data_IF_453241903586
#
_entry.id   IF_453241903586
#
_cell.length_a   1.000
_cell.length_b   1.000
_cell.length_c   1.000
_cell.angle_alpha   90.00
_cell.angle_beta   90.00
_cell.angle_gamma   90.00
#
_symmetry.space_group_name_H-M   'P 1'
#
loop_
_entity.id
_entity.type
_entity.pdbx_description
1 polymer ?
#
# COMPACT_ATOMS: atom_id res chain seq x y z
N UNK A 1 -0.01 7.58 4.74
CA UNK A 1 0.88 6.90 4.01
C UNK A 1 0.19 5.81 3.77
N UNK A 2 -0.16 4.75 4.27
CA UNK A 2 -0.67 3.60 3.98
C UNK A 2 -1.73 3.66 2.91
N UNK A 3 -2.79 4.43 2.93
CA UNK A 3 -3.73 4.08 2.06
C UNK A 3 -2.96 4.65 0.46
N UNK A 4 -1.65 5.88 0.17
CA UNK A 4 -0.79 6.03 -0.71
C UNK A 4 -0.33 4.95 -1.13
N UNK A 5 0.30 3.86 -0.75
CA UNK A 5 0.75 2.94 -0.41
C UNK A 5 -0.08 1.54 -1.10
N UNK A 6 -1.09 1.48 -0.43
CA UNK A 6 -2.34 0.79 -1.42
C UNK A 6 -2.83 0.97 -2.80
N UNK A 7 -2.49 2.60 -2.85
CA UNK A 7 -3.16 3.20 -4.43
C UNK A 7 -1.89 2.82 -4.98
N UNK A 8 -0.61 2.76 -4.77
CA UNK A 8 0.52 2.98 -5.32
C UNK A 8 1.15 1.53 -5.43
N UNK A 9 0.93 0.48 -5.01
CA UNK A 9 0.64 -0.76 -4.88
C UNK A 9 -0.31 -1.38 -6.13
N UNK A 10 -1.65 -0.88 -6.19
CA UNK A 10 -2.53 -1.25 -7.64
C UNK A 10 -1.87 -0.93 -8.98
N UNK A 11 -1.80 0.53 -8.95
CA UNK A 11 -1.04 1.35 -9.94
C UNK A 11 0.20 0.68 -10.09
N UNK A 12 1.51 0.25 -9.69
CA UNK A 12 2.24 -0.20 -10.00
C UNK A 12 2.17 -1.50 -10.82
N UNK A 13 1.11 -2.55 -9.69
CA UNK A 13 0.71 -3.82 -10.60
C UNK A 13 0.10 -3.56 -11.81
N UNK A 14 -0.60 -2.53 -12.09
CA UNK A 14 -1.43 -2.54 -13.20
C UNK A 14 -0.29 -2.25 -14.63
N UNK A 15 0.56 -1.05 -14.19
CA UNK A 15 1.92 -0.45 -15.13
C UNK A 15 2.55 -2.14 -15.31
N UNK A 16 2.55 -3.08 -15.26
CA UNK A 16 3.60 -4.13 -15.28
C UNK A 16 2.43 -5.58 -15.47
N UNK A 17 1.22 -5.27 -16.15
CA UNK A 17 0.10 -5.68 -17.11
C UNK A 17 -0.42 -6.73 -15.82
N UNK A 18 -0.41 -6.77 -14.72
CA UNK A 18 -1.41 -7.79 -14.21
C UNK A 18 -2.75 -6.42 -13.63
N UNK A 19 -3.75 -6.93 -13.17
CA UNK A 19 -5.29 -6.25 -12.80
C UNK A 19 -4.75 -6.20 -11.85
N UNK A 20 -5.23 -5.02 -11.02
CA UNK A 20 -5.18 -4.74 -9.95
C UNK A 20 -6.25 -3.89 -9.68
N UNK A 21 -7.36 -3.84 -8.63
CA UNK A 21 -8.29 -3.00 -8.29
C UNK A 21 -8.38 -2.52 -6.69
N UNK A 22 -8.71 -1.23 -6.69
CA UNK A 22 -9.08 -1.13 -5.14
C UNK A 22 -10.26 -1.09 -4.50
N UNK A 23 -10.79 -1.78 -3.34
CA UNK A 23 -11.39 -2.15 -2.50
C UNK A 23 -12.12 -1.16 -1.49
N UNK A 24 -12.60 -0.03 -1.53
CA UNK A 24 -13.01 0.57 -0.62
C UNK A 24 -14.41 -0.05 0.21
N UNK A 25 -13.84 0.19 1.62
CA UNK A 25 -14.40 -0.53 2.53
C UNK A 25 -15.86 -0.49 3.07
N UNK A 26 -15.61 1.24 2.62
CA UNK A 26 -17.06 1.84 2.88
C UNK A 26 -17.51 2.47 0.84
N UNK A 27 -18.27 1.78 0.46
CA UNK A 27 -18.75 1.88 -0.42
C UNK A 27 -19.33 3.18 -1.02
N UNK A 28 -19.85 4.29 0.00
CA UNK A 28 -20.65 5.27 -0.16
C UNK A 28 -20.12 6.80 0.39
N UNK A 29 -18.56 6.29 1.13
CA UNK A 29 -18.40 7.46 1.20
C UNK A 29 -17.65 8.63 0.37
N UNK A 30 -17.96 9.37 0.11
CA UNK A 30 -17.57 10.01 -1.40
C UNK A 30 -16.20 10.77 -1.15
N UNK A 31 -15.42 11.06 0.49
CA UNK A 31 -14.45 11.21 0.30
C UNK A 31 -13.09 10.55 -0.18
N UNK A 32 -13.74 8.77 -0.27
CA UNK A 32 -12.95 8.08 -1.01
C UNK A 32 -12.87 8.31 -2.93
N UNK A 33 -11.56 8.77 -2.62
CA UNK A 33 -11.32 9.26 -3.96
C UNK A 33 -10.36 8.22 -4.83
N UNK A 34 -10.11 7.80 -5.84
CA UNK A 34 -8.75 6.73 -6.56
C UNK A 34 -8.20 7.91 -6.80
N UNK A 35 -6.84 8.08 -6.08
CA UNK A 35 -6.09 9.27 -6.34
C UNK A 35 -5.74 9.13 -8.00
N UNK A 36 -5.83 10.27 -8.77
CA UNK A 36 -6.37 10.55 -10.49
C UNK A 36 -4.83 10.35 -10.88
N UNK A 37 -3.89 10.24 -10.25
CA UNK A 37 -2.64 10.39 -11.15
C UNK A 37 -1.83 9.05 -11.24
N UNK A 38 -2.32 7.92 -10.64
CA UNK A 38 -2.58 6.43 -10.21
C UNK A 38 -3.27 5.19 -11.30
N UNK A 39 -3.25 4.85 -11.56
CA UNK A 39 -3.47 3.12 -12.38
C UNK A 39 -3.75 2.50 -11.28
N UNK A 40 -5.19 3.45 -10.77
CA UNK A 40 -5.76 2.35 -9.31
C UNK A 40 -7.12 2.55 -9.20
N UNK A 41 -7.65 1.73 -10.65
CA UNK A 41 -9.16 1.80 -10.65
C UNK A 41 -9.99 0.79 -9.13
N UNK A 42 -11.20 0.96 -9.31
CA UNK A 42 -12.00 0.15 -8.53
C UNK A 42 -12.43 -0.85 -8.68
N UNK A 43 -12.57 -1.82 -7.72
CA UNK A 43 -13.68 -3.08 -7.52
C UNK A 43 -14.47 -2.65 -7.85
N UNK A 44 -15.80 -2.86 -8.96
CA UNK A 44 -17.18 -2.40 -8.88
C UNK A 44 -17.54 -3.87 -8.79
N UNK A 45 -19.10 -4.23 -9.26
CA UNK A 45 -19.55 -5.55 -9.15
C UNK A 45 -19.69 -5.78 -10.83
N UNK A 46 -19.69 -5.41 -11.66
CA UNK A 46 -19.38 -6.22 -13.02
C UNK A 46 -18.31 -6.56 -13.34
N UNK A 47 -16.93 -5.79 -12.76
CA UNK A 47 -15.47 -6.19 -12.67
C UNK A 47 -15.57 -7.61 -11.92
N UNK A 48 -16.27 -7.33 -10.81
CA UNK A 48 -16.12 -8.82 -10.22
C UNK A 48 -17.06 -10.12 -10.23
N UNK A 49 -18.09 -9.88 -10.88
CA UNK A 49 -19.28 -10.42 -11.79
C UNK A 49 -18.41 -11.50 -13.06
N UNK A 50 -17.67 -10.42 -13.80
CA UNK A 50 -17.17 -10.75 -14.98
C UNK A 50 -15.81 -11.86 -14.56
N UNK A 51 -15.01 -11.66 -13.54
CA UNK A 51 -14.00 -12.00 -12.75
C UNK A 51 -14.55 -13.31 -12.59
N UNK A 52 -15.43 -13.59 -11.83
CA UNK A 52 -15.93 -15.07 -11.15
C UNK A 52 -16.71 -16.21 -12.49
N UNK A 53 -17.32 -14.83 -13.23
CA UNK A 53 -17.55 -15.78 -14.30
C UNK A 53 -17.24 -16.15 -15.53
N UNK A 54 -15.36 -15.67 -15.29
CA UNK A 54 -13.91 -15.84 -16.05
C UNK A 54 -13.69 -17.51 -15.45
N UNK A 55 -13.98 -17.94 -13.85
CA UNK A 55 -13.37 -18.87 -13.53
C UNK A 55 -11.98 -18.32 -12.66
N UNK A 56 -11.66 -17.26 -12.57
CA UNK A 56 -10.60 -16.76 -11.89
C UNK A 56 -10.72 -15.85 -10.44
N UNK A 57 -9.77 -16.42 -9.64
CA UNK A 57 -9.67 -16.43 -8.24
C UNK A 57 -8.52 -15.24 -8.03
N UNK A 58 -9.09 -14.19 -7.49
CA UNK A 58 -8.20 -12.97 -7.15
C UNK A 58 -7.16 -13.19 -5.39
N UNK A 59 -5.82 -12.45 -5.65
CA UNK A 59 -5.35 -12.44 -4.29
C UNK A 59 -5.83 -11.17 -3.87
N UNK A 60 -6.47 -11.86 -2.35
CA UNK A 60 -6.73 -10.48 -1.64
C UNK A 60 -5.50 -9.73 -0.97
N UNK A 61 -4.94 -8.45 -0.99
CA UNK A 61 -4.15 -7.55 -0.38
C UNK A 61 -4.86 -6.80 0.90
N UNK A 62 -4.83 -7.72 1.82
CA UNK A 62 -5.13 -6.71 3.46
C UNK A 62 -3.84 -5.62 4.16
N UNK A 63 -4.16 -4.58 4.37
CA UNK A 63 -2.85 -3.85 5.31
C UNK A 63 -3.36 -4.71 6.36
N UNK A 64 -2.55 -4.71 8.03
CA UNK A 64 -1.90 -5.03 9.16
C UNK A 64 -3.88 -4.32 9.75
N UNK A 65 -4.15 -3.05 9.40
CA UNK A 65 -5.00 -2.58 10.32
C UNK A 65 -7.18 -3.20 9.68
N UNK A 66 -6.76 -3.78 8.94
CA UNK A 66 -7.93 -4.53 8.70
C UNK A 66 -7.83 -5.99 9.38
N UNK A 67 -8.88 -6.34 10.35
CA UNK A 67 -9.09 -7.80 11.08
C UNK A 67 -9.53 -8.49 10.13
N UNK A 68 -8.93 -10.01 10.20
CA UNK A 68 -9.05 -11.15 9.78
C UNK A 68 -9.11 -11.30 8.05
N UNK A 69 -10.25 -11.91 7.70
CA UNK A 69 -10.54 -12.19 6.21
C UNK A 69 -11.85 -11.74 5.92
N UNK A 70 -12.34 -10.37 5.68
CA UNK A 70 -13.82 -9.63 5.59
C UNK A 70 -14.53 -9.99 4.20
N UNK A 71 -13.77 -10.79 3.23
CA UNK A 71 -14.12 -11.05 2.10
C UNK A 71 -14.43 -12.37 1.56
N UNK A 72 -13.93 -13.58 3.22
CA UNK A 72 -14.03 -15.28 2.83
C UNK A 72 -13.35 -15.42 1.84
N UNK A 73 -12.15 -14.24 1.21
CA UNK A 73 -11.48 -14.91 0.08
C UNK A 73 -10.15 -15.98 0.66
N UNK A 74 -10.19 -16.78 -0.92
CA UNK A 74 -9.64 -18.60 -0.14
C UNK A 74 -8.11 -18.11 -0.48
N UNK A 75 -7.77 -16.52 -1.29
CA UNK A 75 -6.21 -16.29 -0.55
C UNK A 75 -6.39 -14.97 -0.71
N UNK A 76 -5.75 -15.15 0.60
CA UNK A 76 -4.71 -13.78 1.03
C UNK A 76 -3.77 -13.31 1.22
N UNK A 77 -3.12 -12.29 0.88
CA UNK A 77 -2.12 -11.58 1.46
C UNK A 77 -2.19 -10.34 2.70
N UNK A 78 -1.45 -10.54 3.38
CA UNK A 78 -1.02 -9.53 4.34
C UNK A 78 0.07 -8.53 4.69
N UNK A 79 -0.51 -7.19 3.79
CA UNK A 79 0.87 -6.62 3.63
C UNK A 79 0.92 -5.53 4.89
N UNK A 80 2.29 -5.52 5.55
CA UNK A 80 2.09 -5.00 7.08
C UNK A 80 2.96 -3.64 7.14
N UNK A 81 2.12 -2.74 7.08
CA UNK A 81 2.99 -1.00 6.74
C UNK A 81 3.42 -0.80 8.40
N UNK A 82 2.87 -1.65 9.14
CA UNK A 82 3.13 -1.54 10.79
C UNK A 82 3.42 -2.06 11.83
N UNK A 83 3.48 -1.95 12.94
CA UNK A 83 3.64 -3.28 14.07
C UNK A 83 1.96 -3.85 14.33
N UNK A 84 1.60 -5.62 14.26
CA UNK A 84 0.19 -5.84 14.40
C UNK A 84 -0.14 -5.58 15.68
N UNK A 85 -1.50 -4.60 15.49
CA UNK A 85 -2.34 -4.07 16.63
C UNK A 85 -2.16 -2.88 16.99
N UNK A 86 -1.20 -2.36 16.73
CA UNK A 86 -0.60 -0.67 17.09
C UNK A 86 -1.69 -0.12 16.99
N UNK A 87 -2.18 -0.02 16.26
CA UNK A 87 -4.12 0.98 15.71
C UNK A 87 -4.35 -0.12 14.97
N UNK A 88 -5.11 -0.65 15.67
CA UNK A 88 -6.15 -1.47 15.14
C UNK A 88 -5.42 -2.83 14.25
N UNK A 89 -6.33 -3.67 13.48
CA UNK A 89 -6.20 -5.12 13.00
C UNK A 89 -6.00 -6.12 13.83
N UNK A 90 -5.20 -7.16 13.14
CA UNK A 90 -4.78 -8.58 14.22
C UNK A 90 -3.31 -8.24 14.83
N UNK A 91 -2.86 -8.94 15.87
CA UNK A 91 -1.56 -9.24 16.67
C UNK A 91 -0.76 -10.12 16.07
N UNK A 92 -1.43 -11.34 15.22
CA UNK A 92 -0.83 -12.16 14.34
C UNK A 92 -2.02 -12.29 12.96
N UNK A 93 -1.47 -13.81 12.33
CA UNK A 93 -2.01 -13.71 10.81
C UNK A 93 -1.81 -14.98 10.79
N UNK A 94 -2.69 -15.81 10.33
CA UNK A 94 -3.33 -17.38 10.10
C UNK A 94 -2.02 -17.41 8.89
N UNK A 95 -1.77 -19.38 9.01
CA UNK A 95 -0.49 -19.78 8.60
C UNK A 95 -1.47 -19.97 7.07
N UNK A 96 -2.24 -19.65 6.84
CA UNK A 96 -3.11 -19.65 5.41
C UNK A 96 -3.20 -18.51 4.97
N UNK A 97 -2.70 -17.51 5.33
CA UNK A 97 -2.30 -16.34 4.43
C UNK A 97 -0.58 -15.67 4.14
N UNK A 98 -0.23 -15.46 3.29
CA UNK A 98 0.94 -14.42 2.78
C UNK A 98 1.26 -13.71 3.39
N UNK A 99 2.19 -13.78 4.71
CA UNK A 99 2.49 -12.26 5.14
C UNK A 99 4.03 -11.39 4.32
N UNK A 100 3.39 -10.31 3.86
CA UNK A 100 4.27 -9.80 3.31
C UNK A 100 4.94 -8.04 4.35
N UNK A 101 5.94 -8.01 4.95
CA UNK A 101 6.54 -6.57 5.44
C UNK A 101 7.05 -5.51 4.25
N UNK A 102 6.10 -4.54 4.86
CA UNK A 102 6.86 -2.97 3.87
C UNK A 102 8.48 -2.68 4.08
N UNK A 103 8.99 -3.27 5.66
CA UNK A 103 10.36 -3.56 6.22
C UNK A 103 10.60 -4.63 6.36
N UNK A 104 11.85 -5.37 6.72
CA UNK A 104 12.50 -6.01 7.02
C UNK A 104 11.95 -6.65 8.93
N UNK A 105 11.71 -5.60 9.34
CA UNK A 105 11.05 -5.43 11.05
C UNK A 105 9.93 -5.47 11.00
N UNK A 106 9.50 -5.61 9.93
CA UNK A 106 8.06 -6.18 9.79
C UNK A 106 7.17 -7.23 8.68
N UNK A 107 8.65 -7.96 8.63
CA UNK A 107 8.93 -9.21 7.97
C UNK A 107 8.29 -10.49 8.36
N UNK A 108 8.18 -11.89 7.93
CA UNK A 108 7.25 -12.78 8.24
C UNK A 108 8.29 -14.17 7.81
N UNK A 109 9.32 -14.70 8.71
CA UNK A 109 10.30 -15.68 8.55
C UNK A 109 9.68 -16.98 8.02
N UNK A 110 7.86 -17.08 8.30
CA UNK A 110 7.96 -18.48 7.39
C UNK A 110 7.40 -18.44 6.00
N UNK A 111 7.80 -17.34 5.63
CA UNK A 111 8.14 -16.84 4.23
C UNK A 111 9.12 -16.23 3.74
N UNK A 112 10.16 -16.27 4.34
CA UNK A 112 11.66 -16.38 4.49
C UNK A 112 12.31 -14.41 4.42
N UNK A 113 11.30 -13.91 5.08
CA UNK A 113 11.57 -12.59 5.53
C UNK A 113 11.02 -11.47 4.43
N UNK A 114 9.68 -12.16 3.79
CA UNK A 114 9.42 -11.57 2.62
C UNK A 114 9.14 -10.14 2.10
N UNK A 115 9.78 -9.14 1.89
CA UNK A 115 9.88 -7.65 2.13
C UNK A 115 9.06 -7.06 0.14
N UNK A 116 8.12 -5.75 0.81
CA UNK A 116 7.82 -4.84 -0.46
C UNK A 116 7.83 -3.47 0.14
N UNK A 117 8.94 -3.49 -0.09
CA UNK A 117 9.38 -1.31 0.45
C UNK A 117 8.69 -0.56 -0.51
N UNK A 118 7.49 -0.70 -0.89
CA UNK A 118 7.18 0.26 -2.02
C UNK A 118 6.47 1.74 -1.11
N UNK A 119 7.33 2.69 -1.33
CA UNK A 119 7.35 4.17 -1.15
C UNK A 119 6.99 4.87 -1.72
N UNK A 120 5.51 5.75 -2.04
CA UNK A 120 5.14 6.64 -3.27
C UNK A 120 5.46 7.83 -2.14
N UNK A 121 6.87 8.32 -2.02
CA UNK A 121 7.30 9.86 -2.14
C UNK A 121 6.26 10.91 -3.01
N UNK A 122 6.40 11.56 -2.77
CA UNK A 122 5.76 13.18 -2.96
C UNK A 122 6.64 13.47 -3.13
N UNK A 123 7.71 13.67 -4.57
CA UNK A 123 9.03 14.46 -5.09
C UNK A 123 8.42 15.56 -5.55
N UNK A 124 7.64 16.19 -5.70
CA UNK A 124 7.20 17.34 -5.87
C UNK A 124 7.11 18.55 -5.13
N UNK A 125 6.62 18.38 -3.80
CA UNK A 125 6.20 18.70 -2.62
C UNK A 125 7.67 18.72 -1.88
N UNK A 126 8.31 17.91 -1.40
CA UNK A 126 9.11 17.46 -0.87
C UNK A 126 10.62 16.78 -1.40
N UNK A 127 11.25 18.03 -1.40
CA UNK A 127 12.66 18.18 -1.59
C UNK A 127 13.64 19.05 -1.04
N UNK A 128 14.98 19.14 -1.23
CA UNK A 128 16.18 20.58 -1.22
C UNK A 128 15.54 21.82 -1.58
N UNK A 129 15.53 22.88 -0.73
CA UNK A 129 14.74 23.88 -1.59
C UNK A 129 16.05 24.36 -2.94
N UNK A 130 15.20 25.14 -3.61
CA UNK A 130 16.25 26.03 -4.64
C UNK A 130 17.39 26.24 -5.20
N UNK A 131 17.11 27.12 -3.41
CA UNK A 131 18.52 27.89 -2.83
C UNK A 131 18.65 27.94 -1.43
N UNK A 132 19.89 27.66 -0.84
CA UNK A 132 20.42 27.60 0.22
C UNK A 132 19.42 28.37 1.23
N UNK A 133 18.97 28.04 2.18
CA UNK A 133 18.22 28.48 2.76
C UNK A 133 18.78 28.16 4.28
N UNK A 134 19.14 29.25 5.24
CA UNK A 134 19.59 29.30 6.72
C UNK A 134 18.73 29.14 7.14
N UNK A 135 18.98 27.76 7.96
CA UNK A 135 17.92 26.71 8.69
C UNK A 135 18.37 27.03 10.57
N UNK A 136 17.12 27.33 10.72
CA UNK A 136 16.65 28.05 12.17
C UNK A 136 15.47 26.89 12.74
N UNK A 137 15.59 26.99 14.25
CA UNK A 137 14.57 26.05 14.92
C UNK A 137 14.23 25.06 14.44
N UNK A 138 12.60 24.52 14.88
CA UNK A 138 12.60 22.91 14.85
C UNK A 138 11.29 22.84 14.73
N UNK A 139 10.71 21.80 14.27
CA UNK A 139 9.57 21.01 14.32
C UNK A 139 9.62 19.87 14.84
N UNK A 140 8.16 19.16 15.46
CA UNK A 140 7.44 17.87 15.71
C UNK A 140 6.28 17.43 15.56
N UNK A 141 6.50 16.25 15.75
CA UNK A 141 5.00 15.40 15.14
C UNK A 141 4.89 14.28 16.57
N UNK A 142 3.64 14.23 16.79
CA UNK A 142 3.27 13.23 17.74
C UNK A 142 2.06 12.33 17.85
N UNK A 143 1.02 12.53 16.53
CA UNK A 143 -0.44 12.01 16.41
C UNK A 143 -0.31 11.13 17.11
N UNK A 144 0.18 9.71 16.60
CA UNK A 144 0.05 8.16 17.37
C UNK A 144 0.37 8.23 18.63
N UNK A 145 1.56 8.59 19.13
CA UNK A 145 2.01 8.64 20.30
C UNK A 145 1.33 9.49 21.60
N UNK A 146 0.47 10.61 21.15
CA UNK A 146 -0.65 11.38 22.22
C UNK A 146 -1.67 10.33 21.99
N UNK A 147 -2.21 10.10 20.85
CA UNK A 147 -3.34 8.47 20.68
C UNK A 147 -3.28 7.69 21.67
N UNK A 148 -2.16 7.12 21.49
CA UNK A 148 -1.50 5.81 22.24
C UNK A 148 -1.12 6.39 23.97
N UNK A 149 -1.26 7.73 24.76
CA UNK A 149 -1.22 7.80 25.61
C UNK A 149 0.05 8.42 26.16
N UNK A 150 0.86 8.78 24.88
CA UNK A 150 2.43 9.00 25.55
C UNK A 150 2.64 10.62 25.43
N UNK A 151 3.78 10.58 26.13
CA UNK A 151 4.16 12.51 26.65
C UNK A 151 5.05 12.67 25.73
N UNK A 152 4.89 14.27 25.32
CA UNK A 152 5.75 15.05 25.01
C UNK A 152 7.06 15.45 25.94
N UNK A 153 7.86 15.70 25.55
CA UNK A 153 9.02 16.25 26.16
C UNK A 153 10.04 17.31 25.73
N UNK A 154 10.55 17.86 26.94
CA UNK A 154 10.37 19.29 26.75
C UNK A 154 11.66 19.56 25.45
N UNK A 155 12.26 18.61 25.05
CA UNK A 155 13.30 19.38 23.81
C UNK A 155 12.44 19.85 23.07
N UNK A 156 10.67 19.28 23.13
CA UNK A 156 9.93 20.05 21.94
C UNK A 156 9.30 20.85 22.20
N UNK A 157 9.39 21.56 23.28
CA UNK A 157 8.38 22.65 23.99
C UNK A 157 8.79 24.15 23.31
N UNK A 158 9.84 24.14 22.30
CA UNK A 158 9.94 25.69 21.87
C UNK A 158 9.95 24.99 20.00
N UNK A 159 9.59 23.72 19.58
CA UNK A 159 9.40 23.32 18.32
C UNK A 159 7.90 23.51 17.96
N UNK A 160 7.57 23.97 16.50
CA UNK A 160 6.58 23.78 16.24
C UNK A 160 5.57 22.73 15.76
N UNK A 161 4.73 22.30 15.97
CA UNK A 161 3.61 21.07 16.08
C UNK A 161 3.44 20.71 14.56
N UNK A 162 3.42 19.73 13.68
CA UNK A 162 3.16 18.80 12.53
C UNK A 162 1.90 18.51 13.19
N UNK A 163 1.10 19.12 12.24
CA UNK A 163 -0.80 18.61 12.85
C UNK A 163 -1.58 17.90 11.22
N UNK A 164 -2.43 17.60 11.17
CA UNK A 164 -3.67 17.29 10.05
C UNK A 164 -3.93 17.79 9.13
N UNK A 165 -3.79 19.26 9.43
CA UNK A 165 -4.66 20.15 8.73
C UNK A 165 -3.60 20.97 8.51
N UNK A 166 -2.34 20.80 8.15
CA UNK A 166 -1.49 21.01 7.48
C UNK A 166 -1.20 20.65 5.88
N UNK A 167 -0.92 21.41 5.36
CA UNK A 167 -0.65 21.09 3.53
C UNK A 167 0.45 20.68 3.37
N UNK A 168 1.17 19.64 2.08
CA UNK A 168 2.36 18.95 1.98
C UNK A 168 3.44 20.49 1.93
N UNK A 169 2.67 21.09 1.18
CA UNK A 169 3.44 21.95 0.57
C UNK A 169 4.40 22.85 1.80
N UNK A 170 3.24 23.40 3.02
CA UNK A 170 3.67 23.60 4.04
C UNK A 170 4.65 22.92 5.09
N UNK A 171 4.04 21.77 5.35
CA UNK A 171 4.73 20.64 6.25
C UNK A 171 6.71 20.79 5.45
N UNK A 172 6.26 20.38 3.31
CA UNK A 172 8.01 20.72 3.00
C UNK A 172 8.39 21.87 3.66
N UNK A 173 7.55 23.00 3.35
CA UNK A 173 8.37 23.87 4.08
C UNK A 173 8.83 24.58 5.32
N UNK A 174 8.12 23.64 6.54
CA UNK A 174 8.94 23.45 7.65
C UNK A 174 10.14 22.70 7.41
N UNK A 175 9.95 21.55 6.63
CA UNK A 175 11.54 20.90 6.57
C UNK A 175 12.09 21.36 6.33
N UNK A 176 12.08 22.09 5.04
CA UNK A 176 13.23 23.00 4.35
C UNK A 176 14.09 23.94 5.21
N UNK A 177 13.05 24.61 6.15
CA UNK A 177 13.74 25.47 7.03
C UNK A 177 14.45 25.14 8.26
N UNK A 178 13.63 23.76 9.27
CA UNK A 178 14.39 23.84 10.18
C UNK A 178 15.51 23.20 10.21
N UNK A 179 16.59 23.03 11.49
CA UNK A 179 17.68 22.62 11.93
C UNK A 179 17.46 21.30 12.28
N UNK A 180 16.28 21.14 12.87
CA UNK A 180 15.87 19.37 13.01
C UNK A 180 14.83 18.74 13.15
N UNK A 181 14.18 17.96 12.51
CA UNK A 181 12.66 17.42 12.86
C UNK A 181 12.34 16.25 14.23
N UNK A 182 11.66 16.59 15.27
CA UNK A 182 11.35 15.24 16.45
C UNK A 182 10.58 15.03 15.94
N UNK A 183 10.73 13.36 16.05
CA UNK A 183 9.27 12.66 15.49
C UNK A 183 9.43 11.67 16.76
N UNK A 184 7.80 11.57 17.33
CA UNK A 184 7.41 10.46 18.56
C UNK A 184 7.40 8.84 18.28
N UNK A 185 7.16 9.06 16.67
CA UNK A 185 6.40 7.79 15.64
C UNK A 185 7.33 7.52 14.60
N UNK A 186 6.82 6.42 14.19
CA UNK A 186 6.84 5.65 13.00
C UNK A 186 5.75 6.38 12.01
N UNK A 187 6.38 7.05 11.47
CA UNK A 187 5.55 7.89 10.34
C UNK A 187 6.51 8.43 9.06
N UNK A 188 5.67 8.32 7.87
CA UNK A 188 6.20 8.68 6.18
C UNK A 188 6.73 10.01 7.12
N UNK A 189 6.60 11.27 7.16
CA UNK A 189 7.47 12.19 8.30
C UNK A 189 8.48 12.32 8.06
N UNK A 190 9.30 11.24 8.45
CA UNK A 190 10.62 10.69 8.89
C UNK A 190 11.35 10.91 7.43
N UNK A 191 11.05 10.43 6.22
CA UNK A 191 11.15 10.37 5.49
C UNK A 191 10.76 11.40 4.06
N UNK A 192 9.90 12.27 4.55
CA UNK A 192 9.48 13.31 4.09
C UNK A 192 10.42 15.05 4.29
N UNK A 193 10.80 14.35 5.79
CA UNK A 193 11.73 15.24 5.98
C UNK A 193 13.31 15.06 5.84
N UNK A 194 13.66 13.42 5.69
CA UNK A 194 15.19 13.49 4.56
C UNK A 194 14.88 13.88 3.48
N UNK A 195 14.02 13.83 2.61
CA UNK A 195 14.01 14.46 1.23
C UNK A 195 14.19 15.67 1.35
N UNK A 196 13.24 16.70 1.95
CA UNK A 196 13.87 18.10 2.39
C UNK A 196 14.77 18.43 3.10
N UNK A 197 15.65 17.42 3.51
CA UNK A 197 17.19 17.38 3.86
C UNK A 197 17.12 17.97 5.57
N UNK A 198 15.89 17.52 6.01
CA UNK A 198 15.54 17.91 7.44
C UNK A 198 16.33 17.11 8.50
N UNK A 199 17.51 16.84 9.33
CA UNK A 199 17.79 15.76 10.21
C UNK A 199 16.66 15.28 11.13
N UNK A 200 16.70 14.09 11.21
CA UNK A 200 15.23 13.53 12.13
C UNK A 200 16.14 13.33 13.55
N UNK A 201 15.32 13.63 14.69
CA UNK A 201 15.57 12.99 16.09
C UNK A 201 14.54 11.93 15.95
N UNK A 202 14.66 11.12 16.37
CA UNK A 202 13.69 9.96 17.10
C UNK A 202 13.49 10.26 18.60
N UNK A 203 12.42 11.07 19.19
CA UNK A 203 11.86 10.80 20.91
C UNK A 203 10.59 9.51 21.14
N UNK A 204 11.45 8.94 22.91
CA UNK A 204 10.17 8.72 23.00
C UNK A 204 10.32 8.64 24.72
N UNK A 205 9.10 8.94 25.28
CA UNK A 205 8.58 8.89 26.87
C UNK A 205 9.36 7.63 27.82
N UNK A 206 9.49 6.28 27.51
CA UNK A 206 9.75 5.11 27.75
C UNK A 206 10.94 4.77 26.74
N UNK A 207 10.79 3.22 26.03
CA UNK A 207 11.90 2.46 25.95
C UNK A 207 12.50 3.49 24.06
N UNK A 208 13.54 3.35 23.63
CA UNK A 208 13.70 3.51 22.03
C UNK A 208 12.54 3.03 21.22
N UNK A 209 12.71 3.56 20.15
CA UNK A 209 11.48 2.99 19.01
C UNK A 209 11.71 2.04 18.33
N UNK A 210 11.39 0.73 17.96
CA UNK A 210 11.61 0.14 16.58
C UNK A 210 11.71 0.63 15.08
N UNK A 211 12.56 0.96 14.89
CA UNK A 211 12.71 1.85 13.21
C UNK A 211 11.89 0.89 12.17
N UNK A 212 11.17 1.63 11.94
CA UNK A 212 10.53 0.51 10.84
C UNK A 212 10.91 1.35 9.72
N UNK A 213 11.67 0.09 8.43
CA UNK A 213 12.78 0.63 7.43
C UNK A 213 13.89 1.39 7.15
N UNK A 214 14.66 1.03 8.25
CA UNK A 214 15.76 1.62 8.83
C UNK A 214 16.90 1.42 8.19
N UNK A 215 16.75 0.11 7.20
CA UNK A 215 17.67 0.03 6.35
C UNK A 215 17.61 0.71 4.84
N UNK A 216 16.31 1.45 4.72
CA UNK A 216 16.28 2.90 3.29
C UNK A 216 17.50 3.94 3.85
N UNK A 217 17.74 4.43 4.82
CA UNK A 217 18.41 5.13 4.84
C UNK A 217 19.54 5.11 5.80
N UNK A 218 19.83 3.95 5.88
CA UNK A 218 20.95 2.91 6.44
C UNK A 218 21.61 3.61 7.74
N UNK A 219 20.53 4.68 8.45
CA UNK A 219 20.47 5.31 9.74
C UNK A 219 20.46 5.88 9.53
N UNK A 220 21.52 6.59 8.26
CA UNK A 220 22.14 7.63 7.63
C UNK A 220 20.80 9.21 8.25
N UNK A 221 20.98 10.39 8.24
CA UNK A 221 19.82 11.27 8.73
C UNK A 221 19.10 11.56 9.73
N UNK A 222 19.12 10.05 10.55
CA UNK A 222 18.23 9.92 11.34
C UNK A 222 19.24 9.15 12.88
N UNK A 223 18.92 9.54 14.05
CA UNK A 223 19.19 9.36 15.47
C UNK A 223 18.10 8.96 16.43
N UNK A 224 18.58 8.68 17.53
CA UNK A 224 17.47 8.90 18.75
C UNK A 224 17.91 9.04 19.77
N UNK A 225 16.74 9.86 20.42
CA UNK A 225 17.34 10.94 21.67
C UNK A 225 18.07 12.08 21.31
N UNK A 226 17.95 13.55 22.00
CA UNK A 226 18.49 14.59 21.56
C UNK A 226 19.81 15.00 22.48
N UNK A 227 20.85 13.99 22.34
CA UNK A 227 22.30 14.70 22.48
C UNK A 227 23.37 15.14 21.62
N UNK A 228 24.38 15.68 21.56
CA UNK A 228 25.23 16.66 21.04
C UNK A 228 25.26 15.99 19.71
N UNK A 229 25.97 14.35 20.47
CA UNK A 229 26.48 13.66 19.68
C UNK A 229 25.16 13.03 18.14
N UNK A 230 24.28 12.87 18.76
CA UNK A 230 23.01 12.60 17.89
C UNK A 230 22.64 13.79 17.06
N UNK A 231 22.81 15.10 17.44
CA UNK A 231 22.35 16.01 16.50
C UNK A 231 23.41 16.41 15.54
N UNK A 232 24.85 16.51 16.05
CA UNK A 232 25.79 16.36 15.05
C UNK A 232 26.15 15.36 13.98
N UNK A 233 25.61 14.07 14.46
CA UNK A 233 25.74 13.01 13.41
C UNK A 233 24.27 13.19 12.30
N UNK A 234 23.18 13.32 12.97
CA UNK A 234 21.84 13.46 11.90
C UNK A 234 22.44 14.79 11.29
N UNK A 235 23.24 16.16 11.50
CA UNK A 235 22.99 17.25 10.90
C UNK A 235 24.60 16.71 9.36
N UNK A 236 25.53 16.30 10.00
CA UNK A 236 26.38 15.70 9.16
C UNK A 236 26.08 14.64 8.11
N UNK A 237 24.53 13.72 8.63
CA UNK A 237 24.87 12.91 7.64
C UNK A 237 23.54 12.73 6.83
N UNK A 238 21.98 13.86 6.96
CA UNK A 238 20.87 13.78 6.16
C UNK A 238 20.98 13.97 4.92
N UNK A 239 21.95 14.38 3.92
CA UNK A 239 21.95 14.46 2.42
C UNK A 239 22.16 12.94 2.03
N UNK A 240 23.27 12.68 3.51
CA UNK A 240 22.97 10.54 2.77
C UNK A 240 22.39 10.08 2.96
N UNK A 241 21.26 10.20 3.98
CA UNK A 241 20.01 9.45 4.53
C UNK A 241 19.18 9.63 3.02
N UNK A 242 19.24 11.32 2.62
CA UNK A 242 17.87 11.46 1.62
C UNK A 242 18.72 10.38 0.38
N UNK A 243 19.95 9.96 -0.04
CA UNK A 243 20.32 9.53 -0.98
C UNK A 243 19.76 8.19 -1.04
N UNK A 244 20.02 7.54 -0.20
CA UNK A 244 19.71 5.99 0.28
C UNK A 244 18.12 5.87 -0.02
N UNK A 245 17.75 6.95 0.42
CA UNK A 245 15.97 6.79 0.57
C UNK A 245 15.38 7.42 -0.87
N UNK A 246 15.96 7.94 -1.95
CA UNK A 246 15.44 7.91 -3.14
C UNK A 246 16.19 6.30 -3.63
N UNK A 247 17.50 6.37 -3.78
CA UNK A 247 17.41 4.81 -4.26
C UNK A 247 16.61 3.51 -3.50
N UNK A 248 16.20 3.97 -2.66
CA UNK A 248 14.87 2.21 -1.74
C UNK A 248 13.78 2.78 -2.66
N UNK A 249 13.65 3.76 -4.27
CA UNK A 249 12.68 3.59 -4.69
C UNK A 249 12.95 2.34 -6.09
N UNK A 250 13.75 1.89 -6.41
CA UNK A 250 14.52 1.22 -7.08
C UNK A 250 14.51 -0.19 -6.24
N UNK A 251 15.13 0.05 -4.73
CA UNK A 251 14.45 -1.52 -4.16
C UNK A 251 13.18 -2.10 -4.47
N UNK A 252 12.03 -1.10 -4.12
CA UNK A 252 10.78 -1.07 -4.07
C UNK A 252 10.01 -1.85 -5.27
N UNK A 253 10.67 -1.53 -6.18
CA UNK A 253 10.19 -1.94 -7.80
C UNK A 253 10.59 -3.27 -7.96
N UNK A 254 12.13 -3.55 -7.30
CA UNK A 254 12.30 -5.01 -7.87
C UNK A 254 11.92 -6.09 -6.61
N UNK A 255 11.59 -5.43 -5.58
CA UNK A 255 10.97 -6.22 -4.47
C UNK A 255 9.46 -6.50 -5.12
N UNK A 256 8.92 -5.79 -5.62
CA UNK A 256 7.72 -5.63 -6.97
C UNK A 256 7.32 -7.04 -7.62
N UNK A 257 8.36 -7.07 -8.16
CA UNK A 257 8.87 -8.19 -9.62
C UNK A 257 8.77 -9.34 -8.57
N UNK A 258 9.67 -9.45 -7.34
CA UNK A 258 9.63 -10.46 -6.42
C UNK A 258 8.34 -10.88 -5.85
N UNK A 259 7.69 -10.36 -4.98
CA UNK A 259 6.11 -9.99 -4.32
C UNK A 259 5.43 -10.88 -5.37
N UNK A 260 5.42 -10.59 -6.77
CA UNK A 260 4.44 -10.96 -7.81
C UNK A 260 4.69 -12.88 -7.77
N UNK A 261 5.80 -12.77 -8.15
CA UNK A 261 6.44 -13.93 -8.37
C UNK A 261 5.96 -15.05 -7.44
N UNK A 262 6.34 -14.51 -5.60
CA UNK A 262 6.51 -15.65 -4.57
C UNK A 262 4.39 -15.79 -4.76
N UNK A 263 3.46 -14.86 -4.91
CA UNK A 263 2.63 -14.56 -4.86
C UNK A 263 1.78 -15.35 -5.41
N UNK A 264 1.85 -15.59 -6.99
CA UNK A 264 1.83 -16.45 -8.01
C UNK A 264 2.11 -18.17 -7.43
N UNK A 265 3.64 -18.19 -7.09
CA UNK A 265 4.00 -19.34 -7.03
C UNK A 265 3.23 -20.21 -5.67
N UNK A 266 2.71 -19.30 -4.34
CA UNK A 266 2.27 -19.75 -3.30
C UNK A 266 0.39 -19.76 -3.46
N UNK A 267 0.47 -18.98 -4.48
CA UNK A 267 -1.43 -19.23 -4.69
C UNK A 267 -1.77 -20.63 -5.43
N UNK A 268 -0.68 -21.02 -6.42
CA UNK A 268 -0.68 -22.12 -6.71
C UNK A 268 -0.26 -23.14 -6.39
N UNK A 269 0.22 -23.31 -4.99
CA UNK A 269 0.30 -24.32 -4.20
C UNK A 269 -1.01 -24.48 -3.62
N UNK A 270 -1.45 -23.59 -3.25
CA UNK A 270 -2.48 -23.91 -2.33
C UNK A 270 -3.92 -24.21 -3.27
N UNK A 271 -4.14 -24.33 -4.61
CA UNK A 271 -4.96 -24.66 -4.99
C UNK A 271 -4.56 -26.42 -5.12
N UNK A 272 -3.29 -26.87 -5.31
CA UNK A 272 -2.85 -28.07 -5.72
C UNK A 272 -3.29 -28.99 -4.19
N UNK A 273 -3.06 -28.30 -3.24
CA UNK A 273 -3.26 -28.85 -1.83
C UNK A 273 -5.05 -28.74 -1.37
N UNK A 274 -5.39 -27.29 -1.74
CA UNK A 274 -7.42 -27.61 -1.60
C UNK A 274 -7.78 -26.71 -2.54
N UNK A 275 -7.90 -27.66 -2.91
CA UNK A 275 -9.03 -27.25 -4.71
C UNK A 275 -9.97 -26.75 -4.17
N UNK A 276 -10.45 -25.92 -4.50
CA UNK A 276 -11.66 -24.54 -3.81
C UNK A 276 -12.97 -25.83 -3.98
N UNK A 277 -13.67 -25.80 -2.74
CA UNK A 277 -15.22 -25.75 -3.08
C UNK A 277 -16.12 -25.13 -4.46
N UNK A 278 -16.44 -25.57 -5.41
CA UNK A 278 -16.83 -24.91 -6.57
C UNK A 278 -18.43 -25.70 -5.87
N UNK A 279 -19.43 -24.51 -5.20
CA UNK A 279 -20.62 -24.21 -5.25
C UNK A 279 -21.52 -23.67 -6.11
N UNK A 280 -21.38 -24.60 -7.46
CA UNK A 280 -22.07 -23.56 -8.89
C UNK A 280 -23.65 -23.46 -8.12
N UNK A 281 -23.88 -22.29 -8.00
CA UNK A 281 -25.39 -21.68 -7.85
C UNK A 281 -25.34 -21.30 -9.33
N UNK A 282 -26.64 -21.80 -9.81
CA UNK A 282 -26.52 -21.88 -11.51
C UNK A 282 -27.07 -20.91 -11.82
N UNK A 283 -26.08 -20.21 -12.64
CA UNK A 283 -25.87 -19.21 -13.95
C UNK A 283 -26.49 -20.07 -15.18
N UNK A 284 -27.32 -18.91 -16.05
CA UNK A 284 -28.16 -19.51 -16.81
C UNK A 284 -27.41 -19.80 -18.34
N UNK A 285 -27.63 -20.45 -18.85
CA UNK A 285 -27.08 -21.24 -20.24
C UNK A 285 -26.63 -20.58 -21.33
N UNK A 286 -26.98 -19.04 -21.39
CA UNK A 286 -26.15 -18.25 -22.11
C UNK A 286 -25.09 -17.56 -22.65
N UNK A 287 -24.15 -17.90 -22.56
CA UNK A 287 -22.58 -17.65 -23.36
C UNK A 287 -22.35 -16.24 -24.33
N UNK A 288 -23.92 -15.89 -24.67
CA UNK A 288 -23.51 -14.92 -25.93
C UNK A 288 -23.19 -13.40 -25.58
N UNK A 289 -23.39 -12.89 -24.09
CA UNK A 289 -23.39 -11.80 -23.12
C UNK A 289 -21.70 -11.27 -23.25
N UNK A 290 -21.28 -12.10 -22.94
CA UNK A 290 -19.85 -11.54 -22.39
C UNK A 290 -19.30 -10.99 -23.81
N UNK A 291 -19.42 -10.74 -24.85
CA UNK A 291 -18.18 -10.61 -25.65
C UNK A 291 -18.24 -9.12 -25.62
N UNK A 292 -19.96 -8.74 -25.44
CA UNK A 292 -20.47 -7.10 -25.86
C UNK A 292 -19.85 -6.31 -25.12
N UNK A 293 -19.49 -6.53 -23.96
CA UNK A 293 -18.80 -5.31 -23.02
C UNK A 293 -17.76 -4.73 -23.51
N UNK A 294 -16.86 -5.63 -23.46
CA UNK A 294 -15.52 -5.64 -23.80
C UNK A 294 -14.54 -4.45 -24.55
N UNK A 295 -15.61 -4.23 -25.81
CA UNK A 295 -15.14 -2.71 -26.66
C UNK A 295 -15.88 -1.49 -26.20
N UNK A 296 -16.85 -1.37 -24.92
CA UNK A 296 -17.19 -0.56 -24.26
C UNK A 296 -16.41 0.03 -23.27
N UNK A 297 -15.61 -0.52 -22.83
CA UNK A 297 -14.53 -0.38 -22.07
C UNK A 297 -13.16 0.53 -22.20
N UNK A 298 -12.87 0.81 -23.45
CA UNK A 298 -12.18 1.96 -23.60
C UNK A 298 -10.51 1.45 -23.86
N UNK A 299 -10.35 -0.06 -23.54
CA UNK A 299 -9.08 -0.42 -23.25
C UNK A 299 -8.32 -0.27 -24.79
N UNK A 300 -7.32 0.30 -24.52
CA UNK A 300 -5.96 0.23 -25.68
C UNK A 300 -6.08 -0.94 -27.00
N UNK A 301 -6.50 -1.05 -27.99
CA UNK A 301 -6.14 -2.01 -28.74
C UNK A 301 -4.85 -3.19 -28.96
N UNK A 302 -3.79 -2.44 -28.27
CA UNK A 302 -2.49 -3.47 -27.96
C UNK A 302 -2.86 -4.83 -26.98
N UNK A 303 -4.12 -4.55 -26.34
CA UNK A 303 -3.98 -5.60 -25.67
C UNK A 303 -4.92 -6.90 -25.83
N UNK A 304 -5.34 -6.91 -27.10
CA UNK A 304 -6.45 -8.09 -27.90
C UNK A 304 -5.31 -8.65 -28.34
N UNK A 305 -4.34 -8.77 -29.00
CA UNK A 305 -3.55 -9.46 -29.63
C UNK A 305 -2.66 -10.85 -28.57
N UNK A 306 -3.47 -10.76 -27.48
CA UNK A 306 -2.67 -11.47 -26.41
C UNK A 306 -3.78 -12.17 -25.75
N UNK A 307 -5.20 -12.00 -26.24
CA UNK A 307 -6.03 -12.78 -25.92
C UNK A 307 -6.64 -13.85 -26.84
N UNK A 308 -7.16 -15.39 -26.03
CA UNK A 308 -7.04 -16.34 -27.18
C UNK A 308 -8.23 -16.43 -28.13
N UNK A 309 -7.91 -17.00 -28.82
CA UNK A 309 -8.58 -17.22 -30.39
C UNK A 309 -10.16 -16.96 -30.13
N UNK A 310 -10.67 -17.76 -29.39
CA UNK A 310 -12.23 -18.61 -28.69
C UNK A 310 -13.18 -17.61 -28.56
N UNK A 311 -12.68 -16.09 -28.21
CA UNK A 311 -12.83 -14.51 -27.45
C UNK A 311 -13.30 -13.97 -29.08
N UNK A 312 -12.76 -13.91 -29.82
CA UNK A 312 -12.44 -13.04 -30.93
C UNK A 312 -14.24 -13.23 -32.07
N UNK A 313 -15.09 -13.70 -31.91
CA UNK A 313 -16.22 -14.14 -32.44
C UNK A 313 -17.22 -13.97 -31.48
N UNK A 314 -18.20 -12.84 -31.75
CA UNK A 314 -19.83 -13.11 -31.65
C UNK A 314 -20.25 -11.70 -31.87
N UNK A 315 -21.37 -11.38 -32.52
CA UNK A 315 -22.81 -10.05 -32.30
C UNK A 315 -23.61 -10.74 -31.76
N UNK A 316 -24.83 -9.81 -31.20
CA UNK A 316 -26.06 -10.24 -31.34
C UNK A 316 -26.63 -10.47 -29.84
N UNK A 317 -27.13 -9.58 -28.74
CA UNK A 317 -27.56 -8.51 -29.19
C UNK A 317 -28.24 -7.80 -27.82
N UNK A 318 -29.08 -7.18 -27.12
CA UNK A 318 -29.25 -6.20 -25.99
C UNK A 318 -30.49 -6.93 -25.06
N UNK A 319 -30.62 -6.80 -24.09
CA UNK A 319 -31.46 -6.57 -23.32
C UNK A 319 -30.98 -5.97 -22.03
N UNK A 320 -31.90 -4.98 -20.87
CA UNK A 320 -31.52 -4.41 -19.76
C UNK A 320 -32.81 -4.95 -18.33
N UNK A 321 -32.29 -5.33 -17.44
CA UNK A 321 -33.18 -5.18 -16.21
C UNK A 321 -32.62 -5.00 -15.07
N UNK A 322 -32.59 -4.09 -14.31
CA UNK A 322 -32.00 -3.58 -13.00
C UNK A 322 -32.51 -5.09 -11.64
N UNK A 323 -31.84 -3.96 -10.20
CA UNK A 323 -32.23 -3.78 -8.91
C UNK A 323 -31.53 -4.80 -7.77
N UNK A 324 -31.65 -3.72 -6.90
CA UNK A 324 -31.53 -4.36 -5.32
C UNK A 324 -29.51 -4.56 -5.06
N UNK A 325 -28.97 -3.60 -4.42
CA UNK A 325 -27.99 -2.72 -3.45
C UNK A 325 -27.53 -4.06 -2.06
N UNK A 326 -28.07 -5.31 -2.03
CA UNK A 326 -28.05 -6.28 -1.16
C UNK A 326 -26.87 -7.20 -1.45
N UNK A 327 -25.93 -7.49 -2.33
CA UNK A 327 -25.78 -9.14 -2.64
C UNK A 327 -24.16 -9.07 -2.21
N UNK A 328 -23.59 -8.21 -1.57
CA UNK A 328 -21.70 -8.78 -1.66
C UNK A 328 -21.68 -9.31 -0.06
N UNK A 329 -22.23 -10.81 -0.20
CA UNK A 329 -21.94 -11.83 0.78
C UNK A 329 -21.96 -13.18 0.22
N UNK A 330 -20.93 -13.61 -0.61
CA UNK A 330 -20.64 -14.95 -0.78
C UNK A 330 -19.56 -15.22 -1.79
N UNK A 331 -19.00 -16.31 -1.56
CA UNK A 331 -18.16 -17.47 -2.44
C UNK A 331 -17.34 -16.86 -3.39
N UNK A 332 -15.93 -16.56 -3.13
CA UNK A 332 -15.10 -16.46 -4.39
C UNK A 332 -14.02 -18.50 -5.17
N UNK A 333 -15.47 -18.78 -5.55
CA UNK A 333 -14.69 -20.06 -5.88
C UNK A 333 -14.55 -20.58 -7.41
N UNK A 334 -12.98 -20.09 -8.01
CA UNK A 334 -12.78 -20.41 -9.39
C UNK A 334 -11.50 -21.25 -10.14
N UNK A 335 -11.95 -22.11 -10.98
CA UNK A 335 -10.75 -22.47 -11.21
C UNK A 335 -9.55 -21.36 -11.75
N UNK A 336 -8.03 -21.82 -11.00
CA UNK A 336 -7.72 -20.09 -11.80
C UNK A 336 -6.51 -20.70 -13.01
N UNK A 337 -6.97 -19.93 -13.92
CA UNK A 337 -6.54 -19.45 -15.46
C UNK A 337 -4.86 -18.70 -15.50
N UNK A 338 -4.26 -19.84 -15.89
CA UNK A 338 -3.08 -19.16 -15.65
C UNK A 338 -2.86 -17.89 -16.52
N UNK A 339 -1.98 -16.48 -16.22
CA UNK A 339 -1.79 -15.37 -16.63
C UNK A 339 -2.95 -14.51 -16.65
N UNK A 340 -3.35 -14.00 -15.09
CA UNK A 340 -3.52 -12.58 -15.08
C UNK A 340 -3.80 -12.45 -13.25
N UNK A 341 -2.80 -11.85 -12.82
CA UNK A 341 -3.08 -11.97 -10.95
C UNK A 341 -4.10 -10.58 -11.20
N UNK A 342 -4.83 -10.78 -10.50
CA UNK A 342 -6.52 -9.88 -9.91
C UNK A 342 -5.79 -9.92 -8.25
N UNK A 343 -5.95 -8.50 -7.88
CA UNK A 343 -5.48 -8.12 -6.97
C UNK A 343 -6.57 -7.13 -6.43
N UNK A 344 -7.32 -7.75 -5.44
CA UNK A 344 -7.90 -7.03 -4.58
C UNK A 344 -7.77 -6.02 -3.75
N UNK A 345 -7.57 -4.81 -3.05
CA UNK A 345 -6.80 -3.94 -2.34
C UNK A 345 -7.53 -3.28 -1.78
N UNK A 346 -8.26 -4.02 -0.17
CA UNK A 346 -9.18 -3.18 0.73
C UNK A 346 -8.22 -2.18 1.52
N UNK A 347 -9.18 -0.91 1.68
CA UNK A 347 -8.61 -0.01 2.36
C UNK A 347 -9.59 0.50 3.30
N UNK A 348 -8.84 1.43 4.32
CA UNK A 348 -9.47 2.11 5.58
C UNK A 348 -9.29 3.07 6.06
#
# INVERSE_FOLDING_TARGET
MGIKVLHYLCDRLNSKGNLAFLLPYDQTDPLLVTAPNYLAPRLDREIFEAHISSGLTPIVVYPEIVAGNPLDASLVARYVLNFPGLIGGDTSYAESELVVGFSKELSDERFGGLTLTLAPWDLEHFDLPDTPVRREGSCFYSLKHRFLGGKLLDDTASSTEITQDMEPIEIAKLFQRSEVFYCYENTALVGEALLCGCPVILLSDGPPLTIIGQDTTKGMGIAQGNSREALDYVKSTVLQGRENLLNSISLGLNQLDHFVRVSQEWANAQFDTHPPKVEIFGVSNDTRAVVRSIHQLGIPELLYSHLPRSVQLASDSEYILPVETEGIKRLITGRLVQYNTTVFIPYK
#
